data_IF_192813346008
#
_entry.id   IF_192813346008
#
_cell.length_a   1.000
_cell.length_b   1.000
_cell.length_c   1.000
_cell.angle_alpha   90.00
_cell.angle_beta   90.00
_cell.angle_gamma   90.00
#
_symmetry.space_group_name_H-M   'P 1'
#
loop_
_entity.id
_entity.type
_entity.pdbx_description
1 polymer ?
#
# COMPACT_ATOMS: atom_id res chain seq x y z
N UNK A 1 4.71 -3.33 2.06
CA UNK A 1 5.51 -2.11 0.98
C UNK A 1 4.98 -1.10 1.00
N UNK A 2 6.08 -0.10 0.57
CA UNK A 2 6.47 1.61 0.88
C UNK A 2 5.73 1.53 -0.44
N UNK A 3 5.14 2.82 -0.49
CA UNK A 3 4.36 3.75 -1.66
C UNK A 3 6.08 3.44 -2.73
N UNK A 4 7.02 4.30 -2.12
CA UNK A 4 7.71 5.26 -2.98
C UNK A 4 8.56 3.96 -3.80
N UNK A 5 8.79 2.68 -3.04
CA UNK A 5 9.18 1.22 -3.77
C UNK A 5 8.33 1.49 -4.55
N UNK A 6 7.09 1.12 -4.85
CA UNK A 6 6.16 0.55 -5.82
C UNK A 6 6.15 1.85 -7.00
N UNK A 7 6.24 2.87 -6.76
CA UNK A 7 6.80 4.04 -7.22
C UNK A 7 8.14 3.89 -8.22
N UNK A 8 9.21 3.51 -7.62
CA UNK A 8 10.46 3.90 -8.12
C UNK A 8 10.56 2.25 -9.09
N UNK A 9 9.52 0.93 -8.46
CA UNK A 9 9.38 -0.42 -9.46
C UNK A 9 9.14 0.28 -11.42
N UNK A 10 7.87 0.91 -10.54
CA UNK A 10 6.97 1.00 -12.01
C UNK A 10 7.53 2.02 -12.87
N UNK A 11 7.95 3.10 -11.61
CA UNK A 11 8.34 4.47 -12.77
C UNK A 11 7.89 5.78 -12.42
N UNK A 12 6.38 5.65 -12.63
CA UNK A 12 5.12 6.30 -12.20
C UNK A 12 3.87 5.91 -11.38
N UNK A 13 3.21 6.74 -10.77
CA UNK A 13 1.96 6.54 -10.45
C UNK A 13 1.12 5.91 -11.32
N UNK A 14 0.97 6.76 -12.74
CA UNK A 14 0.27 6.27 -13.86
C UNK A 14 0.63 5.04 -14.19
N UNK A 15 1.60 4.44 -14.15
CA UNK A 15 1.75 3.25 -14.46
C UNK A 15 1.28 2.12 -13.60
N UNK A 16 1.49 2.33 -12.10
CA UNK A 16 0.75 1.43 -10.62
C UNK A 16 -0.72 1.55 -10.96
N UNK A 17 -1.12 2.78 -11.64
CA UNK A 17 -2.46 2.54 -11.38
C UNK A 17 -3.14 1.89 -12.89
N UNK A 18 -2.82 1.90 -13.84
CA UNK A 18 -2.81 0.64 -14.83
C UNK A 18 -2.87 -0.27 -14.54
N UNK A 19 -1.88 -1.28 -13.97
CA UNK A 19 -1.74 -2.20 -13.63
C UNK A 19 -2.42 -2.89 -12.66
N UNK A 20 -3.08 -1.92 -11.69
CA UNK A 20 -3.99 -2.04 -10.64
C UNK A 20 -5.48 -2.08 -10.95
N UNK A 21 -5.56 -1.32 -12.17
CA UNK A 21 -7.01 -1.25 -12.60
C UNK A 21 -7.59 0.42 -12.00
N UNK A 22 -6.98 1.01 -11.38
CA UNK A 22 -7.80 2.52 -10.53
C UNK A 22 -6.98 3.52 -10.72
N UNK A 23 -7.50 4.79 -10.80
CA UNK A 23 -6.95 6.13 -10.98
C UNK A 23 -5.93 6.57 -10.16
N UNK A 24 -4.53 7.28 -10.87
CA UNK A 24 -3.74 7.86 -10.37
C UNK A 24 -4.04 8.36 -9.21
N UNK A 25 -4.98 9.25 -9.01
CA UNK A 25 -5.47 9.88 -8.00
C UNK A 25 -5.76 8.95 -6.31
N UNK A 26 -6.11 7.94 -6.85
CA UNK A 26 -6.14 7.26 -5.53
C UNK A 26 -4.74 6.68 -5.08
N UNK A 27 -3.55 6.33 -5.85
CA UNK A 27 -2.52 6.33 -5.49
C UNK A 27 -2.16 7.39 -4.78
N UNK A 28 -2.41 8.83 -4.95
CA UNK A 28 -1.83 10.11 -4.55
C UNK A 28 -2.32 9.34 -2.77
N UNK A 29 -3.58 9.32 -3.20
CA UNK A 29 -4.43 8.98 -1.35
C UNK A 29 -3.65 8.25 -0.68
N UNK A 30 -2.93 7.34 -1.22
CA UNK A 30 -2.47 6.82 -0.21
C UNK A 30 -1.36 7.16 0.86
N UNK A 31 -1.14 6.58 2.10
CA UNK A 31 -0.46 6.87 2.74
C UNK A 31 1.10 6.46 2.56
N UNK A 32 1.80 6.08 3.76
CA UNK A 32 3.13 5.95 3.34
C UNK A 32 3.53 4.66 3.21
N UNK A 33 2.18 3.66 3.14
CA UNK A 33 1.93 2.30 2.48
C UNK A 33 1.24 1.97 1.26
N UNK A 34 1.40 1.55 0.70
CA UNK A 34 0.97 0.81 -0.45
C UNK A 34 -0.58 0.20 0.63
N UNK A 35 -1.65 0.33 0.25
CA UNK A 35 -2.82 -0.81 0.69
C UNK A 35 -2.72 -1.93 1.06
N UNK A 36 -2.84 -2.63 1.77
CA UNK A 36 -2.15 -4.16 1.58
C UNK A 36 -2.97 -4.89 0.65
N UNK A 37 -3.94 -5.13 0.55
CA UNK A 37 -4.50 -5.29 -0.64
C UNK A 37 -3.95 -5.28 -2.01
N UNK A 38 -3.58 -3.83 -2.79
CA UNK A 38 -2.88 -3.76 -3.61
C UNK A 38 -1.54 -4.12 -3.69
N UNK A 39 -0.66 -4.32 -2.11
CA UNK A 39 0.60 -4.50 -2.13
C UNK A 39 0.46 -6.11 -2.33
N UNK A 40 -0.41 -6.90 -1.96
CA UNK A 40 -0.31 -8.21 -2.56
C UNK A 40 -0.55 -7.82 -4.51
N UNK A 41 -0.97 -7.59 -4.91
CA UNK A 41 -1.16 -7.37 -5.97
C UNK A 41 0.07 -7.08 -7.09
N UNK A 42 0.51 -5.90 -6.54
CA UNK A 42 1.73 -5.47 -6.88
C UNK A 42 2.99 -6.21 -7.11
N UNK A 43 2.75 -7.17 -5.77
CA UNK A 43 4.31 -8.77 -5.46
C UNK A 43 3.80 -9.34 -6.88
N UNK A 44 2.75 -9.58 -7.24
CA UNK A 44 2.30 -10.69 -8.25
C UNK A 44 3.05 -9.83 -9.50
N UNK A 45 2.06 -8.48 -9.82
CA UNK A 45 2.61 -8.10 -10.96
C UNK A 45 3.70 -7.38 -11.45
N UNK A 46 5.03 -7.66 -10.43
CA UNK A 46 6.35 -7.37 -10.39
C UNK A 46 6.91 -8.30 -10.37
N UNK A 47 6.32 -9.27 -10.58
CA UNK A 47 7.27 -10.69 -10.90
C UNK A 47 7.79 -10.69 -9.29
N UNK A 48 7.39 -10.40 -7.99
CA UNK A 48 8.57 -10.66 -6.72
C UNK A 48 9.22 -9.60 -6.88
N UNK A 49 9.40 -8.55 -7.53
CA UNK A 49 10.36 -7.68 -7.63
C UNK A 49 10.19 -6.99 -6.23
N UNK A 50 8.53 -7.08 -6.20
CA UNK A 50 7.80 -6.42 -4.86
C UNK A 50 7.64 -7.09 -3.91
N UNK A 51 7.80 -6.92 -3.09
CA UNK A 51 7.48 -8.22 -2.01
C UNK A 51 6.63 -7.30 -0.85
N UNK A 52 5.16 -8.41 -0.96
CA UNK A 52 3.98 -8.21 -0.24
C UNK A 52 4.57 -8.95 1.26
N UNK A 53 4.98 -8.22 2.42
CA UNK A 53 4.80 -9.05 3.69
C UNK A 53 4.05 -8.04 4.73
N UNK A 54 3.26 -9.36 4.91
CA UNK A 54 1.98 -9.45 6.05
C UNK A 54 2.75 -8.60 7.10
N UNK A 55 3.98 -9.19 7.73
CA UNK A 55 4.70 -8.60 8.97
C UNK A 55 4.69 -6.79 9.09
N UNK A 56 4.71 -6.47 8.22
CA UNK A 56 5.17 -4.97 8.11
C UNK A 56 3.57 -3.94 8.00
N UNK A 57 2.42 -4.57 7.49
CA UNK A 57 1.09 -4.49 7.59
C UNK A 57 0.67 -4.76 9.34
N UNK A 58 1.06 -5.80 9.68
CA UNK A 58 0.61 -6.55 11.07
C UNK A 58 1.67 -5.04 12.29
N UNK A 59 2.88 -4.91 11.99
CA UNK A 59 3.39 -3.98 12.50
C UNK A 59 2.41 -2.35 12.56
N UNK A 60 2.32 -2.00 11.35
CA UNK A 60 1.62 -0.86 11.47
C UNK A 60 0.16 -0.58 11.49
N UNK A 61 -0.22 -2.04 11.65
CA UNK A 61 -2.35 -2.15 12.39
C UNK A 61 -1.87 -1.79 13.78
N UNK A 62 -0.68 -2.48 14.49
CA UNK A 62 -0.71 -2.78 16.13
C UNK A 62 -0.44 -1.57 16.32
N UNK A 63 0.33 -0.76 15.79
CA UNK A 63 0.73 0.94 16.03
C UNK A 63 -0.14 1.71 15.74
N UNK A 64 -1.47 1.61 14.97
CA UNK A 64 -2.49 2.42 14.69
C UNK A 64 -3.58 1.85 16.08
N UNK A 65 -3.04 0.50 16.09
CA UNK A 65 -4.44 0.25 17.52
C UNK A 65 -4.09 0.50 18.75
N UNK A 66 -2.74 0.84 18.95
CA UNK A 66 -2.38 1.23 20.43
C UNK A 66 -2.99 2.53 20.33
N UNK A 67 -2.51 3.68 19.18
CA UNK A 67 -3.15 5.33 20.00
C UNK A 67 -4.06 4.79 19.73
N UNK A 68 -4.87 5.64 20.72
CA UNK A 68 -6.25 6.20 20.95
C UNK A 68 -7.22 6.28 19.95
N UNK A 69 -7.86 6.15 19.29
CA UNK A 69 -8.41 6.13 18.19
C UNK A 69 -10.06 6.09 18.51
N UNK A 70 -10.70 7.48 19.00
CA UNK A 70 -11.76 7.15 19.10
C UNK A 70 -12.90 7.17 18.36
N UNK A 71 -11.94 8.14 16.98
CA UNK A 71 -13.22 7.48 15.83
C UNK A 71 -12.99 6.39 15.46
N UNK A 72 -12.09 5.43 15.08
CA UNK A 72 -12.12 4.71 15.20
C UNK A 72 -13.00 3.82 15.73
N UNK A 73 -12.71 4.26 16.64
CA UNK A 73 -13.62 3.38 17.40
C UNK A 73 -15.05 3.52 17.22
N UNK A 74 -15.11 4.23 16.40
CA UNK A 74 -15.53 4.51 16.35
C UNK A 74 -16.35 3.67 15.42
N UNK A 75 -15.92 3.54 14.94
CA UNK A 75 -16.14 2.77 14.08
C UNK A 75 -16.48 1.70 14.17
#
# INVERSE_FOLDING_TARGET
>A
MKKTDAIKHFGTRTKIAEVLGISPASISGWGELVPEKNAARLAVASDGALVYEPRVYDAYRSRKLIVPEPAEAEV
#
